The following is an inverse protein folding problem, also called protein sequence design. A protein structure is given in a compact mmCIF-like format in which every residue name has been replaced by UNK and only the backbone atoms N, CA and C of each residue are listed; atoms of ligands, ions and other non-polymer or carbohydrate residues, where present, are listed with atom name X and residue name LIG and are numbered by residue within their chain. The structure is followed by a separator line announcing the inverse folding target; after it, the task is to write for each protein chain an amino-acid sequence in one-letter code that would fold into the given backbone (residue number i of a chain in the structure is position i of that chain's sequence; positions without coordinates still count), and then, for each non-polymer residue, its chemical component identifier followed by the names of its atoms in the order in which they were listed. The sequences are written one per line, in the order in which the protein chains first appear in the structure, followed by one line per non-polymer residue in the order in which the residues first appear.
data_IF_907068873476
#
_entry.id   IF_907068873476
#
_cell.length_a   1.000
_cell.length_b   1.000
_cell.length_c   1.000
_cell.angle_alpha   90.00
_cell.angle_beta   90.00
_cell.angle_gamma   90.00
#
_symmetry.space_group_name_H-M   'P 1'
#
loop_
_entity.id
_entity.type
_entity.pdbx_description
1 polymer ?
#
# COMPACT_ATOMS: atom_id res chain seq x y z
N UNK A 1 14.67 -36.44 -48.75
CA UNK A 1 13.67 -35.74 -49.09
C UNK A 1 13.10 -35.14 -47.92
N UNK A 2 13.28 -34.29 -47.58
CA UNK A 2 13.47 -32.73 -46.15
C UNK A 2 11.89 -33.18 -45.69
N UNK A 3 12.06 -33.79 -44.30
CA UNK A 3 10.97 -33.56 -43.55
C UNK A 3 10.59 -31.94 -42.80
N UNK A 4 9.89 -31.13 -43.60
CA UNK A 4 9.78 -29.81 -43.00
C UNK A 4 8.72 -30.14 -41.66
N UNK A 5 9.04 -29.92 -40.70
CA UNK A 5 8.43 -29.59 -39.15
C UNK A 5 7.59 -28.84 -39.51
N UNK A 6 6.18 -28.57 -39.42
CA UNK A 6 5.20 -27.41 -39.42
C UNK A 6 5.36 -27.07 -38.56
N UNK A 7 5.69 -26.09 -38.64
CA UNK A 7 5.68 -25.03 -37.01
C UNK A 7 4.01 -24.30 -37.20
N UNK A 8 3.12 -25.14 -36.25
CA UNK A 8 1.60 -24.68 -36.45
C UNK A 8 1.85 -23.52 -35.36
N UNK A 9 1.63 -21.93 -35.40
CA UNK A 9 1.95 -20.59 -34.48
C UNK A 9 0.72 -20.85 -33.72
N UNK A 10 -0.35 -21.19 -33.63
CA UNK A 10 -1.44 -21.66 -32.40
C UNK A 10 -1.22 -22.61 -31.75
N UNK A 11 -0.36 -23.06 -31.67
CA UNK A 11 0.02 -24.05 -30.50
C UNK A 11 1.50 -23.89 -29.89
N UNK A 12 1.76 -23.00 -30.51
CA UNK A 12 3.16 -22.52 -29.75
C UNK A 12 2.34 -20.85 -29.34
N UNK A 13 1.58 -20.47 -29.53
CA UNK A 13 0.50 -18.85 -28.95
C UNK A 13 0.55 -19.85 -27.68
N UNK A 14 -0.46 -20.97 -27.63
CA UNK A 14 -1.01 -21.37 -26.61
C UNK A 14 -0.33 -21.95 -25.65
N UNK A 15 0.88 -22.18 -26.19
CA UNK A 15 2.17 -22.19 -25.08
C UNK A 15 3.11 -21.24 -24.42
N UNK A 16 3.02 -20.58 -25.30
CA UNK A 16 3.66 -19.07 -24.70
C UNK A 16 2.50 -18.66 -23.38
N UNK A 17 1.14 -18.43 -24.00
CA UNK A 17 -0.03 -17.87 -23.13
C UNK A 17 -0.31 -19.07 -21.55
N UNK A 18 0.17 -19.80 -21.77
CA UNK A 18 -0.41 -20.95 -20.60
C UNK A 18 0.43 -21.66 -20.21
N UNK A 19 2.08 -21.53 -20.26
CA UNK A 19 3.41 -21.76 -20.28
C UNK A 19 4.12 -21.05 -19.07
N UNK A 20 4.75 -21.68 -18.49
CA UNK A 20 5.77 -21.11 -17.50
C UNK A 20 5.60 -19.46 -16.84
N UNK A 21 5.75 -18.80 -17.90
CA UNK A 21 6.18 -17.68 -18.13
C UNK A 21 4.71 -16.79 -17.73
N UNK A 22 3.36 -17.54 -18.08
CA UNK A 22 2.18 -16.72 -18.14
C UNK A 22 2.24 -17.03 -16.22
N UNK A 23 1.79 -18.09 -15.82
CA UNK A 23 1.78 -18.08 -14.42
C UNK A 23 2.85 -17.55 -13.57
N UNK A 24 3.69 -17.51 -13.50
CA UNK A 24 4.74 -16.34 -13.09
C UNK A 24 4.74 -14.79 -13.15
N UNK A 25 3.92 -14.33 -14.23
CA UNK A 25 3.69 -13.10 -14.43
C UNK A 25 2.32 -12.90 -13.87
N UNK A 26 1.27 -13.71 -13.85
CA UNK A 26 0.14 -13.60 -12.91
C UNK A 26 0.52 -13.75 -11.57
N UNK A 27 1.40 -14.79 -10.83
CA UNK A 27 1.81 -13.96 -9.51
C UNK A 27 2.21 -13.24 -9.71
N UNK A 28 2.86 -12.75 -10.20
CA UNK A 28 3.80 -11.14 -10.08
C UNK A 28 2.40 -10.14 -9.64
N UNK A 29 1.89 -10.54 -10.89
CA UNK A 29 0.72 -9.33 -10.60
C UNK A 29 -0.14 -9.27 -9.48
N UNK A 30 -0.35 -10.80 -8.58
CA UNK A 30 -1.17 -10.59 -7.85
C UNK A 30 -0.42 -10.61 -6.30
N UNK A 31 0.63 -10.53 -6.31
CA UNK A 31 1.76 -10.34 -5.40
C UNK A 31 1.22 -8.40 -4.98
N UNK A 32 1.83 -8.25 -5.97
CA UNK A 32 1.85 -6.53 -6.62
C UNK A 32 0.31 -5.74 -6.17
N UNK A 33 -0.83 -6.78 -6.57
CA UNK A 33 -1.71 -6.36 -6.25
C UNK A 33 -2.46 -6.48 -4.53
N UNK A 34 -1.70 -7.34 -4.10
CA UNK A 34 -1.96 -8.04 -2.41
C UNK A 34 -1.32 -6.66 -1.58
N UNK A 35 0.17 -6.46 -2.20
CA UNK A 35 0.71 -5.12 -1.31
C UNK A 35 0.10 -4.07 -1.66
N UNK A 36 -0.62 -3.64 -2.83
CA UNK A 36 -0.76 -1.96 -2.95
C UNK A 36 -2.50 -2.26 -1.49
N UNK A 37 -2.88 -3.52 -1.48
CA UNK A 37 -4.47 -3.44 -1.05
C UNK A 37 -4.06 -3.59 0.76
N UNK A 38 -2.86 -3.78 1.07
CA UNK A 38 -2.56 -3.96 2.06
C UNK A 38 -1.99 -2.25 2.58
N UNK A 39 -0.96 -2.15 1.33
CA UNK A 39 -1.10 -0.31 1.72
C UNK A 39 -2.19 0.19 2.06
N UNK A 40 -3.16 0.72 1.25
CA UNK A 40 -4.40 1.32 1.58
C UNK A 40 -4.93 0.69 2.42
N UNK A 41 -5.25 -0.75 3.14
CA UNK A 41 -6.11 -0.63 4.25
C UNK A 41 -5.11 -0.22 5.81
N UNK A 42 -3.68 -0.63 5.33
CA UNK A 42 -3.05 0.31 6.66
C UNK A 42 -2.75 1.73 7.08
N UNK A 43 -3.26 2.38 5.78
CA UNK A 43 -3.31 4.00 5.52
C UNK A 43 -4.46 4.29 6.22
N UNK A 44 -5.70 3.52 6.07
CA UNK A 44 -7.45 3.91 6.73
C UNK A 44 -7.31 3.20 8.27
N UNK A 45 -6.65 2.52 8.37
CA UNK A 45 -6.57 2.21 9.62
C UNK A 45 -5.46 3.22 10.54
N UNK A 46 -4.36 3.57 10.31
CA UNK A 46 -3.71 4.71 10.60
C UNK A 46 -4.36 6.04 10.77
N UNK A 47 -5.12 6.40 9.28
CA UNK A 47 -6.60 7.61 9.85
C UNK A 47 -7.13 7.73 10.63
N UNK A 48 -8.34 6.39 11.17
CA UNK A 48 -8.61 6.21 11.80
C UNK A 48 -8.21 6.40 13.01
N UNK A 49 -6.81 5.81 13.30
CA UNK A 49 -6.31 5.29 15.20
C UNK A 49 -6.00 6.93 15.15
N UNK A 50 -5.19 7.49 14.33
CA UNK A 50 -4.81 8.65 14.14
C UNK A 50 -6.24 9.64 14.73
N UNK A 51 -7.19 9.56 14.05
CA UNK A 51 -8.24 10.57 14.23
C UNK A 51 -8.69 10.21 15.63
N UNK A 52 -8.95 9.24 15.98
CA UNK A 52 -10.01 8.98 17.27
C UNK A 52 -8.58 9.30 18.23
N UNK A 53 -7.37 9.04 18.08
CA UNK A 53 -6.22 9.33 19.32
C UNK A 53 -6.06 10.66 19.63
N UNK A 54 -5.97 11.95 18.49
CA UNK A 54 -6.06 12.72 18.31
C UNK A 54 -7.54 13.52 19.06
N UNK A 55 -8.72 12.92 19.15
CA UNK A 55 -10.02 13.33 19.34
C UNK A 55 -10.21 13.24 20.65
N UNK A 56 -9.39 11.87 21.29
CA UNK A 56 -9.92 11.73 22.47
C UNK A 56 -8.47 12.47 23.51
N UNK A 57 -7.37 12.59 23.02
CA UNK A 57 -6.02 13.00 24.05
C UNK A 57 -5.76 14.05 23.68
N UNK A 58 -6.43 14.88 22.49
CA UNK A 58 -5.71 16.20 22.28
C UNK A 58 -4.35 16.32 21.11
N UNK A 59 -4.54 17.49 20.27
CA UNK A 59 -3.58 17.32 19.28
C UNK A 59 -1.60 17.06 19.99
N UNK A 60 -1.67 17.47 21.52
CA UNK A 60 -0.07 17.16 21.80
C UNK A 60 0.41 15.80 21.49
N UNK A 61 -0.51 14.99 21.27
CA UNK A 61 -0.05 13.51 21.69
C UNK A 61 0.34 13.09 20.72
N UNK A 62 0.36 13.85 19.36
CA UNK A 62 0.69 13.58 18.15
C UNK A 62 1.95 13.95 17.30
N UNK A 63 3.11 12.68 17.56
CA UNK A 63 4.69 13.00 17.61
C UNK A 63 4.87 13.38 16.55
N UNK A 64 4.59 13.26 15.46
CA UNK A 64 4.71 13.64 13.87
C UNK A 64 4.70 15.04 13.72
N UNK A 65 5.82 15.90 13.60
CA UNK A 65 5.60 17.46 13.93
C UNK A 65 5.28 18.13 12.63
N UNK A 66 5.01 17.55 11.25
CA UNK A 66 4.15 18.20 9.98
C UNK A 66 3.15 17.89 9.94
N UNK A 67 2.44 16.46 10.49
CA UNK A 67 0.93 16.27 10.89
C UNK A 67 0.51 17.01 11.96
N UNK A 68 1.03 17.26 13.12
CA UNK A 68 0.82 18.44 14.51
C UNK A 68 0.43 19.79 13.72
N UNK A 69 1.54 20.15 13.15
CA UNK A 69 1.29 21.75 12.23
C UNK A 69 0.19 21.92 11.26
N UNK A 70 -0.10 20.27 10.54
CA UNK A 70 -0.86 20.97 9.46
C UNK A 70 -2.09 20.74 10.22
N UNK A 71 -2.55 19.86 11.41
CA UNK A 71 -3.64 19.87 11.93
C UNK A 71 -3.69 21.57 13.00
N UNK A 72 -3.22 22.02 13.43
CA UNK A 72 -3.14 23.60 13.70
C UNK A 72 -3.26 24.44 12.70
N UNK A 73 -2.97 23.91 11.89
CA UNK A 73 -3.20 24.92 10.55
C UNK A 73 -4.70 24.89 9.90
N UNK A 74 -5.29 23.62 9.91
CA UNK A 74 -6.48 22.91 9.23
C UNK A 74 -7.53 22.21 10.02
N UNK A 75 -6.72 21.81 11.31
CA UNK A 75 -7.80 21.49 12.13
C UNK A 75 -7.36 19.86 12.15
N UNK A 76 -7.83 18.91 12.72
CA UNK A 76 -7.76 17.26 12.92
C UNK A 76 -8.53 16.81 11.65
N UNK A 77 -9.67 16.71 11.30
CA UNK A 77 -10.49 16.08 10.08
C UNK A 77 -9.53 16.38 8.76
N UNK A 78 -9.37 17.24 8.35
CA UNK A 78 -8.95 17.89 7.42
C UNK A 78 -7.59 17.59 6.99
N UNK A 79 -6.58 18.01 8.00
CA UNK A 79 -5.21 17.25 8.43
C UNK A 79 -4.61 16.00 7.86
N UNK A 80 -5.72 14.76 8.43
CA UNK A 80 -5.84 13.56 8.58
C UNK A 80 -6.31 13.04 7.26
N UNK A 81 -7.49 13.57 6.69
CA UNK A 81 -7.55 13.25 5.16
C UNK A 81 -6.66 13.67 4.26
N UNK A 82 -5.91 15.01 4.63
CA UNK A 82 -5.20 15.22 3.36
C UNK A 82 -3.53 14.88 3.68
N UNK A 83 -3.37 14.36 4.71
CA UNK A 83 -2.04 13.42 4.65
C UNK A 83 -2.33 11.77 4.55
N UNK A 84 -3.32 10.99 4.54
CA UNK A 84 -3.54 10.08 4.30
C UNK A 84 -3.89 10.22 2.79
N UNK A 85 -4.20 10.93 1.91
CA UNK A 85 -4.82 10.79 0.91
C UNK A 85 -3.38 11.49 -0.09
N UNK A 86 -2.80 12.00 0.48
CA UNK A 86 -0.91 12.82 0.21
C UNK A 86 -0.62 11.06 0.01
N UNK A 87 -0.17 10.19 0.82
CA UNK A 87 -0.02 8.76 1.20
C UNK A 87 -0.43 7.91 0.16
N UNK A 88 -1.34 7.80 0.06
CA UNK A 88 -2.17 6.75 -1.09
C UNK A 88 -1.97 7.01 -2.38
N UNK A 89 -1.77 8.59 -2.66
CA UNK A 89 -1.21 9.22 -4.08
C UNK A 89 0.34 8.80 -4.02
N UNK A 90 1.24 8.70 -3.09
CA UNK A 90 2.34 8.55 -3.46
C UNK A 90 2.74 7.06 -3.38
N UNK A 91 1.80 6.18 -2.51
CA UNK A 91 1.95 4.39 -2.69
C UNK A 91 1.15 4.24 -4.37
N UNK A 92 -0.09 4.60 -4.70
CA UNK A 92 0.30 4.56 -6.13
C UNK A 92 0.95 4.81 -7.22
N UNK A 93 1.81 6.14 -7.07
CA UNK A 93 2.41 6.12 -8.24
C UNK A 93 3.79 5.15 -7.83
N UNK A 94 4.06 4.75 -6.93
CA UNK A 94 5.06 3.81 -6.75
C UNK A 94 4.70 2.07 -7.29
N UNK A 95 3.35 1.99 -7.18
CA UNK A 95 2.49 0.73 -7.91
C UNK A 95 2.68 0.79 -8.94
N UNK A 96 2.57 1.79 -9.41
CA UNK A 96 2.38 2.26 -11.47
C UNK A 96 3.91 1.96 -11.96
N UNK A 97 4.85 2.31 -10.98
CA UNK A 97 6.04 2.28 -11.15
C UNK A 97 6.94 1.16 -11.23
N UNK A 98 6.39 -0.21 -10.72
CA UNK A 98 5.99 -1.39 -10.28
C UNK A 98 7.13 -1.67 -9.31
N UNK A 99 7.21 -0.31 -7.57
CA UNK A 99 8.30 -0.17 -7.10
C UNK A 99 7.45 -1.30 -5.66
N UNK A 100 7.05 -2.63 -6.01
CA UNK A 100 6.06 -3.31 -4.83
C UNK A 100 7.08 -3.29 -3.59
N UNK A 101 8.60 -3.63 -3.88
CA UNK A 101 9.37 -3.98 -2.84
C UNK A 101 9.24 -2.90 -1.76
N UNK A 102 8.98 -1.22 -1.93
CA UNK A 102 9.30 -0.15 -1.38
C UNK A 102 8.08 0.49 -0.77
N UNK A 103 6.77 -0.30 -1.66
CA UNK A 103 5.05 -0.41 -0.94
C UNK A 103 5.59 -1.27 0.36
N UNK A 104 5.81 -2.39 0.13
CA UNK A 104 5.91 -3.58 0.90
C UNK A 104 6.36 -3.13 2.17
N UNK A 105 7.78 -2.49 2.03
CA UNK A 105 8.89 -1.76 3.39
C UNK A 105 7.77 -1.16 4.34
N UNK A 106 7.33 0.21 3.18
CA UNK A 106 6.55 1.26 3.79
C UNK A 106 5.55 0.71 4.44
N UNK A 107 4.24 -0.44 3.82
CA UNK A 107 3.12 -1.11 4.56
C UNK A 107 3.65 -1.49 6.24
N UNK A 108 4.72 -2.28 6.11
CA UNK A 108 5.82 -2.86 7.18
C UNK A 108 6.02 -1.92 8.58
N UNK A 109 6.54 -0.36 7.57
CA UNK A 109 7.10 0.78 8.76
C UNK A 109 5.53 1.20 9.22
N UNK A 110 4.62 1.40 8.60
CA UNK A 110 3.19 1.94 9.06
C UNK A 110 2.77 1.19 9.95
N UNK A 111 2.91 -0.27 9.81
CA UNK A 111 2.25 -0.96 11.22
C UNK A 111 3.36 -1.19 11.99
N UNK A 112 4.26 -0.70 11.70
CA UNK A 112 4.96 -1.37 13.45
C UNK A 112 5.06 0.48 13.92
N UNK A 113 4.91 1.16 13.46
CA UNK A 113 5.39 2.89 13.77
C UNK A 113 4.26 3.73 14.17
N UNK A 114 2.92 3.46 12.76
CA UNK A 114 1.55 4.11 13.46
C UNK A 114 1.01 3.11 13.63
N UNK A 115 0.13 1.69 13.50
CA UNK A 115 -0.89 1.12 13.99
C UNK A 115 -0.41 0.48 15.33
N UNK A 116 0.97 0.22 15.77
CA UNK A 116 0.96 -0.53 16.78
C UNK A 116 1.10 0.38 17.99
N UNK A 117 1.86 1.53 17.85
CA UNK A 117 1.58 2.80 19.12
C UNK A 117 0.34 2.89 19.36
N UNK A 118 -0.75 3.29 17.99
CA UNK A 118 -1.74 3.64 18.43
C UNK A 118 -2.61 2.22 18.64
N UNK A 119 -2.85 1.33 18.68
CA UNK A 119 -3.27 0.08 19.31
C UNK A 119 -2.85 0.45 21.06
N UNK A 120 -1.57 0.29 21.28
CA UNK A 120 -1.25 0.35 22.46
C UNK A 120 -1.65 2.08 23.31
N UNK A 121 -1.32 2.55 22.73
CA UNK A 121 -2.14 4.08 23.18
C UNK A 121 -3.60 4.29 23.78
N UNK A 122 -4.27 3.63 22.61
CA UNK A 122 -6.04 3.27 22.93
C UNK A 122 -6.29 2.66 23.68
N UNK A 123 -5.90 1.50 23.96
CA UNK A 123 -5.97 0.33 24.35
C UNK A 123 -6.05 0.79 26.11
N UNK A 124 -5.29 1.76 26.31
CA UNK A 124 -4.92 2.35 27.57
C UNK A 124 -5.94 3.75 27.91
N UNK A 125 -6.94 4.05 27.20
CA UNK A 125 -8.09 5.26 27.35
C UNK A 125 -9.23 4.87 27.68
#
# INVERSE_FOLDING_TARGET
MSMLTMCNPREDLRFVLTGPFASQRAARSQFANVIWIAFVLTQIFDGVLTYVGISTLGPNVEANPVLSWYIAATGVTLAVIGAKLFALGCGAVLHLLARHGCIALLTGLYVAAALWPWAVVLWHV
#
